data_IF_050538797431
#
_entry.id   IF_050538797431
#
_cell.length_a   1.000
_cell.length_b   1.000
_cell.length_c   1.000
_cell.angle_alpha   90.00
_cell.angle_beta   90.00
_cell.angle_gamma   90.00
#
_symmetry.space_group_name_H-M   'P 1'
#
loop_
_entity.id
_entity.type
_entity.pdbx_description
1 polymer ?
#
# COMPACT_ATOMS: atom_id res chain seq x y z
N UNK A 1 -19.17 -7.59 11.50
CA UNK A 1 -18.56 -6.13 11.40
C UNK A 1 -17.72 -5.91 9.88
N UNK A 2 -18.38 -5.50 9.05
CA UNK A 2 -17.98 -4.86 7.75
C UNK A 2 -16.88 -3.53 7.89
N UNK A 3 -15.51 -3.96 7.83
CA UNK A 3 -14.08 -3.16 7.92
C UNK A 3 -14.13 -2.03 7.31
N UNK A 4 -15.00 -1.65 6.22
CA UNK A 4 -14.97 -1.04 4.65
C UNK A 4 -15.77 0.35 4.96
N UNK A 5 -16.45 0.91 5.61
CA UNK A 5 -17.05 1.98 5.99
C UNK A 5 -17.05 2.91 6.17
N UNK A 6 -15.19 3.62 6.10
CA UNK A 6 -14.99 4.96 6.78
C UNK A 6 -13.77 5.28 5.40
N UNK A 7 -14.43 5.70 4.02
CA UNK A 7 -13.35 6.05 3.17
C UNK A 7 -13.97 8.00 2.88
N UNK A 8 -13.50 8.33 3.99
CA UNK A 8 -13.49 10.05 3.84
C UNK A 8 -12.30 10.76 3.76
N UNK A 9 -11.17 9.31 3.30
CA UNK A 9 -9.82 9.80 2.88
C UNK A 9 -8.88 8.77 2.15
N UNK A 10 -8.82 8.75 0.80
CA UNK A 10 -8.73 7.66 -0.25
C UNK A 10 -7.59 6.87 -0.08
N UNK A 11 -7.82 5.85 0.93
CA UNK A 11 -6.99 4.44 0.76
C UNK A 11 -6.80 3.65 -0.04
N UNK A 12 -5.55 3.84 -0.58
CA UNK A 12 -5.47 3.12 -2.15
C UNK A 12 -4.97 1.92 -1.27
N UNK A 13 -4.97 0.57 -2.12
CA UNK A 13 -3.87 -0.29 -2.02
C UNK A 13 -3.21 -0.81 -3.22
N UNK A 14 -2.02 -1.44 -2.82
CA UNK A 14 -1.41 -1.93 -4.30
C UNK A 14 -0.45 -2.87 -3.83
N UNK A 15 -0.52 -4.26 -4.42
CA UNK A 15 0.07 -5.40 -4.33
C UNK A 15 1.24 -5.26 -5.40
N UNK A 16 2.68 -6.01 -4.70
CA UNK A 16 4.08 -6.05 -5.45
C UNK A 16 4.29 -7.47 -5.55
N UNK A 17 4.56 -8.36 -6.57
CA UNK A 17 5.34 -9.41 -6.49
C UNK A 17 6.56 -9.77 -5.92
N UNK A 18 7.13 -8.52 -5.72
CA UNK A 18 8.91 -8.51 -5.48
C UNK A 18 8.89 -7.14 -4.72
N UNK A 19 9.90 -7.54 -4.05
CA UNK A 19 10.81 -6.05 -2.97
C UNK A 19 11.50 -5.63 -3.18
N UNK A 20 11.43 -5.53 -4.51
CA UNK A 20 12.89 -4.44 -5.56
C UNK A 20 11.55 -3.94 -6.08
N UNK A 21 10.06 -4.10 -6.95
CA UNK A 21 9.32 -3.13 -7.58
C UNK A 21 8.49 -2.44 -6.37
N UNK A 22 8.48 -3.10 -4.88
CA UNK A 22 8.01 -2.41 -4.24
C UNK A 22 8.47 -1.35 -3.94
N UNK A 23 10.18 -1.59 -3.40
CA UNK A 23 11.28 -0.60 -2.62
C UNK A 23 11.07 0.94 -4.04
N UNK A 24 11.33 0.78 -5.28
CA UNK A 24 11.40 1.55 -6.17
C UNK A 24 9.85 2.38 -6.21
N UNK A 25 8.79 1.66 -5.76
CA UNK A 25 7.63 2.39 -6.75
C UNK A 25 7.60 2.90 -4.96
N UNK A 26 7.76 2.88 -4.06
CA UNK A 26 7.90 3.29 -3.16
C UNK A 26 8.72 4.86 -2.76
N UNK A 27 10.58 4.72 -3.39
CA UNK A 27 10.81 6.05 -3.79
C UNK A 27 10.38 6.95 -4.68
N UNK A 28 9.75 6.72 -5.58
CA UNK A 28 9.36 7.21 -6.85
C UNK A 28 7.71 7.66 -6.23
N UNK A 29 7.14 7.31 -5.19
CA UNK A 29 5.73 7.92 -4.76
C UNK A 29 6.08 8.67 -3.60
N UNK A 30 6.82 9.80 -3.83
CA UNK A 30 7.30 10.65 -2.48
C UNK A 30 6.06 11.85 -2.48
N UNK A 31 4.62 11.42 -2.83
CA UNK A 31 3.21 12.14 -2.41
C UNK A 31 2.26 11.40 -1.60
N UNK A 32 2.81 10.30 -1.36
CA UNK A 32 1.81 9.06 -1.20
C UNK A 32 2.22 8.92 0.37
N UNK A 33 1.48 9.22 1.33
CA UNK A 33 1.34 8.19 2.56
C UNK A 33 1.32 6.87 2.75
N UNK A 34 2.71 6.08 3.20
CA UNK A 34 2.07 5.15 3.41
C UNK A 34 1.43 4.72 4.48
N UNK A 35 0.68 3.85 5.11
CA UNK A 35 -0.22 3.52 6.37
C UNK A 35 0.22 2.18 6.37
N UNK A 36 0.45 1.67 5.63
CA UNK A 36 0.53 0.17 6.41
C UNK A 36 1.58 -0.92 4.92
N UNK A 37 1.91 -1.53 5.49
CA UNK A 37 2.88 -2.62 4.70
C UNK A 37 2.42 -3.84 5.07
N UNK A 38 2.20 -4.84 4.12
CA UNK A 38 1.72 -6.09 4.96
C UNK A 38 3.00 -7.42 3.56
N UNK A 39 3.61 -8.06 4.86
CA UNK A 39 4.10 -9.22 3.58
C UNK A 39 3.60 -10.52 3.86
N UNK A 40 3.31 -11.11 2.58
CA UNK A 40 2.23 -12.22 2.54
C UNK A 40 3.58 -13.25 1.60
N UNK A 41 4.20 -13.83 2.40
CA UNK A 41 5.03 -15.00 1.23
C UNK A 41 5.68 -14.64 0.28
N UNK A 42 4.93 -14.36 -1.12
CA UNK A 42 5.17 -14.02 -2.56
C UNK A 42 4.69 -12.72 -3.01
N UNK A 43 3.95 -12.03 -1.19
CA UNK A 43 2.82 -10.54 -2.02
C UNK A 43 2.93 -9.13 -1.13
N UNK A 44 3.41 -8.56 -1.35
CA UNK A 44 3.53 -6.90 -0.54
C UNK A 44 2.68 -6.57 -0.63
N UNK A 45 1.54 -5.97 0.48
CA UNK A 45 0.72 -5.16 0.52
C UNK A 45 0.98 -3.88 0.82
N UNK A 46 0.96 -2.91 -0.25
CA UNK A 46 1.47 -1.58 0.64
C UNK A 46 -0.11 -0.82 0.47
N UNK A 47 -0.03 -1.05 1.50
CA UNK A 47 -1.79 0.55 1.80
C UNK A 47 -1.51 1.93 2.34
N UNK A 48 -1.93 2.93 1.04
CA UNK A 48 -1.42 4.26 1.54
C UNK A 48 -2.37 5.12 1.13
N UNK A 49 -2.10 6.89 1.12
CA UNK A 49 -2.90 7.78 1.04
C UNK A 49 -2.59 8.34 0.01
N UNK A 50 -2.62 9.00 -0.74
CA UNK A 50 -2.64 9.81 -2.37
C UNK A 50 -3.37 11.32 -1.84
#
# INVERSE_FOLDING_TARGET
MNLFNYMDDSLQVKIFTNETEANQWLKQSGDTQVVDIQFSNDKILVIYKS
#
